data_IF_620234512026
#
_entry.id   IF_620234512026
#
_cell.length_a   1.000
_cell.length_b   1.000
_cell.length_c   1.000
_cell.angle_alpha   90.00
_cell.angle_beta   90.00
_cell.angle_gamma   90.00
#
_symmetry.space_group_name_H-M   'P 1'
#
loop_
_entity.id
_entity.type
_entity.pdbx_description
1 polymer ?
#
# COMPACT_ATOMS: atom_id res chain seq x y z
N UNK A 1 11.93 -33.94 4.23
CA UNK A 1 11.98 -32.70 3.81
C UNK A 1 11.29 -31.48 4.13
N UNK A 2 9.99 -32.22 4.16
CA UNK A 2 9.01 -30.83 4.28
C UNK A 2 8.71 -30.12 5.52
N UNK A 3 9.57 -30.14 6.50
CA UNK A 3 10.19 -29.62 8.23
C UNK A 3 11.00 -28.68 7.93
N UNK A 4 12.13 -28.73 7.17
CA UNK A 4 12.83 -27.46 6.59
C UNK A 4 12.18 -26.42 5.47
N UNK A 5 11.84 -26.96 4.84
CA UNK A 5 11.22 -25.96 4.28
C UNK A 5 9.81 -25.14 4.27
N UNK A 6 8.95 -25.83 5.68
CA UNK A 6 8.12 -25.31 6.73
C UNK A 6 9.21 -24.48 7.96
N UNK A 7 10.44 -24.42 8.15
CA UNK A 7 11.09 -24.01 9.20
C UNK A 7 11.49 -22.35 8.56
N UNK A 8 12.37 -23.03 7.44
CA UNK A 8 12.77 -22.01 6.88
C UNK A 8 11.83 -20.70 5.64
N UNK A 9 10.65 -21.57 5.40
CA UNK A 9 9.49 -20.65 4.80
C UNK A 9 8.76 -19.72 6.25
N UNK A 10 8.26 -20.37 7.22
CA UNK A 10 7.70 -19.36 8.21
C UNK A 10 8.75 -18.44 8.93
N UNK A 11 10.20 -18.78 8.97
CA UNK A 11 11.14 -17.88 9.28
C UNK A 11 10.94 -16.72 8.56
N UNK A 12 11.13 -17.08 7.52
CA UNK A 12 11.22 -15.85 6.37
C UNK A 12 10.00 -14.79 6.44
N UNK A 13 8.58 -15.66 6.15
CA UNK A 13 6.86 -15.01 6.72
C UNK A 13 7.10 -14.31 7.66
N UNK A 14 7.58 -15.05 8.83
CA UNK A 14 7.53 -13.75 10.45
C UNK A 14 8.74 -12.76 9.80
N UNK A 15 9.43 -12.94 9.37
CA UNK A 15 10.39 -11.52 9.20
C UNK A 15 10.11 -10.72 8.52
N UNK A 16 9.25 -11.08 6.89
CA UNK A 16 9.25 -10.05 6.15
C UNK A 16 7.65 -9.23 6.58
N UNK A 17 6.83 -9.80 7.42
CA UNK A 17 5.65 -8.91 8.40
C UNK A 17 6.15 -8.57 9.53
N UNK A 18 7.21 -8.51 9.85
CA UNK A 18 8.04 -8.25 10.77
C UNK A 18 8.45 -6.93 10.17
N UNK A 19 8.92 -7.18 9.10
CA UNK A 19 9.76 -5.54 8.50
C UNK A 19 8.51 -5.20 7.48
N UNK A 20 8.02 -5.20 7.24
CA UNK A 20 6.67 -4.46 6.51
C UNK A 20 5.68 -3.77 7.64
N UNK A 21 5.46 -4.46 8.96
CA UNK A 21 4.93 -3.69 10.36
C UNK A 21 5.57 -2.78 10.70
N UNK A 22 7.15 -2.64 10.91
CA UNK A 22 7.64 -1.82 11.11
C UNK A 22 7.89 -0.36 9.98
N UNK A 23 8.40 -0.79 8.88
CA UNK A 23 7.62 -0.07 7.74
C UNK A 23 6.65 0.75 7.63
N UNK A 24 5.79 0.00 7.68
CA UNK A 24 3.92 0.34 7.89
C UNK A 24 3.79 1.14 8.93
N UNK A 25 4.28 0.99 10.21
CA UNK A 25 4.40 2.11 11.32
C UNK A 25 5.35 3.30 11.35
N UNK A 26 6.13 3.01 10.59
CA UNK A 26 6.91 4.63 10.06
C UNK A 26 6.48 5.64 9.29
N UNK A 27 5.52 4.81 8.05
CA UNK A 27 5.36 5.25 6.86
C UNK A 27 3.85 6.16 7.52
N UNK A 28 2.72 4.78 8.09
CA UNK A 28 1.48 5.67 8.80
C UNK A 28 1.79 6.81 9.54
N UNK A 29 3.02 6.94 10.50
CA UNK A 29 3.54 7.97 11.29
C UNK A 29 3.64 9.16 10.22
N UNK A 30 4.04 9.04 9.60
CA UNK A 30 4.90 10.68 8.79
C UNK A 30 3.23 10.75 8.16
N UNK A 31 2.36 9.56 7.24
CA UNK A 31 1.21 9.81 6.48
C UNK A 31 0.21 10.56 7.59
N UNK A 32 0.45 10.58 8.74
CA UNK A 32 -0.81 10.97 9.81
C UNK A 32 0.11 12.49 9.95
N UNK A 33 1.05 12.65 10.50
CA UNK A 33 2.10 13.98 10.43
C UNK A 33 1.69 14.78 9.34
N UNK A 34 1.31 14.86 8.16
CA UNK A 34 1.33 15.38 6.93
C UNK A 34 0.23 15.56 7.25
N UNK A 35 -0.97 14.51 7.52
CA UNK A 35 -2.88 14.91 7.34
C UNK A 35 -3.31 16.23 8.70
N UNK A 36 -1.97 16.08 10.15
CA UNK A 36 -2.53 17.02 10.79
C UNK A 36 -2.48 18.03 10.19
N UNK A 37 -1.52 18.82 9.11
CA UNK A 37 -1.49 20.22 8.90
C UNK A 37 -2.58 20.70 7.95
N UNK A 38 -3.64 19.68 7.57
CA UNK A 38 -4.86 20.20 6.63
C UNK A 38 -5.76 19.91 7.83
N UNK A 39 -5.76 19.71 8.87
CA UNK A 39 -6.80 19.98 9.80
C UNK A 39 -7.36 21.29 10.28
N UNK A 40 -8.84 21.88 9.98
CA UNK A 40 -9.15 22.92 9.92
C UNK A 40 -9.53 23.69 8.66
N UNK A 41 -9.16 22.99 7.87
CA UNK A 41 -9.59 23.42 6.12
C UNK A 41 -10.90 22.79 5.97
N UNK A 42 -11.95 23.62 6.34
CA UNK A 42 -13.70 23.70 6.06
C UNK A 42 -13.73 22.82 7.16
N UNK A 43 -14.74 21.51 6.77
CA UNK A 43 -14.85 20.82 8.08
C UNK A 43 -13.99 19.28 8.41
N UNK A 44 -12.43 19.29 7.54
CA UNK A 44 -11.71 18.07 8.08
C UNK A 44 -11.23 18.42 9.75
N UNK A 45 -11.59 17.30 10.29
CA UNK A 45 -11.60 16.88 11.50
C UNK A 45 -10.36 16.18 11.82
N UNK A 46 -10.16 15.87 13.18
CA UNK A 46 -8.62 14.48 13.48
C UNK A 46 -9.71 13.30 13.01
N UNK A 47 -10.59 13.44 13.45
CA UNK A 47 -11.52 11.55 13.01
C UNK A 47 -11.24 11.72 11.45
N UNK A 48 -11.34 12.25 10.53
CA UNK A 48 -11.47 12.57 9.11
C UNK A 48 -10.05 11.72 9.26
N UNK A 49 -8.75 12.29 9.67
CA UNK A 49 -7.45 11.96 9.39
C UNK A 49 -7.04 10.51 9.57
N UNK A 50 -7.66 9.80 10.50
CA UNK A 50 -7.75 8.89 11.63
C UNK A 50 -8.07 7.95 10.23
N UNK A 51 -9.24 8.08 10.28
CA UNK A 51 -10.06 7.51 8.95
C UNK A 51 -9.64 7.44 7.87
N UNK A 52 -9.29 8.57 7.29
CA UNK A 52 -8.19 8.56 5.46
C UNK A 52 -6.85 7.60 6.15
N UNK A 53 -6.18 7.86 6.79
CA UNK A 53 -4.86 7.39 7.11
C UNK A 53 -5.12 5.59 7.23
N UNK A 54 -5.96 5.33 7.75
CA UNK A 54 -6.47 3.88 7.91
C UNK A 54 -7.14 3.42 6.62
N UNK A 55 -8.01 4.33 5.71
CA UNK A 55 -8.55 3.40 4.33
C UNK A 55 -7.42 3.24 3.61
N UNK A 56 -6.50 3.94 3.67
CA UNK A 56 -5.01 4.15 2.62
C UNK A 56 -4.24 2.82 3.33
N UNK A 57 -3.87 2.39 4.74
CA UNK A 57 -2.99 1.15 5.04
C UNK A 57 -3.24 -0.32 3.76
N UNK A 58 -4.13 -0.41 2.85
CA UNK A 58 -4.37 -1.31 2.52
C UNK A 58 -3.29 -1.65 1.16
N UNK A 59 -3.13 0.48 0.18
CA UNK A 59 -2.55 0.37 -0.40
C UNK A 59 -0.98 0.94 0.04
N UNK A 60 -0.78 1.23 1.29
CA UNK A 60 0.55 1.21 1.73
C UNK A 60 1.37 0.04 1.78
N UNK A 61 0.43 -1.01 1.93
CA UNK A 61 1.25 -2.26 2.53
C UNK A 61 1.59 -2.83 1.22
N UNK A 62 0.48 -2.86 0.20
CA UNK A 62 0.86 -3.10 -1.15
C UNK A 62 2.24 -2.34 -2.14
N UNK A 63 2.36 -0.96 -1.89
CA UNK A 63 3.58 -0.24 -2.46
C UNK A 63 4.99 -0.56 -1.75
N UNK A 64 4.63 -0.93 -0.08
CA UNK A 64 5.79 -1.33 0.60
C UNK A 64 6.15 -2.89 0.44
N UNK A 65 5.23 -3.47 0.09
CA UNK A 65 5.30 -5.14 0.18
C UNK A 65 6.76 -5.39 -0.04
N UNK A 66 7.51 -5.29 -1.61
CA UNK A 66 8.45 -5.67 -2.50
C UNK A 66 9.96 -4.96 -1.63
N UNK A 67 9.79 -3.78 -0.12
CA UNK A 67 10.97 -3.76 0.21
C UNK A 67 10.83 -4.58 1.62
N UNK A 68 9.93 -4.56 2.42
CA UNK A 68 9.78 -5.35 3.25
C UNK A 68 9.85 -7.08 3.14
N UNK A 69 9.44 -7.74 1.78
CA UNK A 69 10.33 -8.98 1.57
C UNK A 69 11.17 -9.20 1.38
N UNK A 70 12.36 -8.05 0.52
CA UNK A 70 13.53 -8.12 0.68
C UNK A 70 14.50 -7.96 2.04
N UNK A 71 13.80 -6.94 2.68
CA UNK A 71 14.68 -7.01 4.19
C UNK A 71 14.36 -7.70 5.24
N UNK A 72 12.60 -8.05 5.21
CA UNK A 72 12.41 -9.28 5.91
C UNK A 72 12.97 -10.68 5.87
N UNK A 73 13.41 -11.13 4.20
CA UNK A 73 13.80 -12.45 4.03
C UNK A 73 15.30 -12.20 4.00
N UNK A 74 16.52 -11.10 3.99
CA UNK A 74 17.78 -10.66 4.57
C UNK A 74 17.79 -10.95 5.64
N UNK A 75 17.32 -10.50 6.93
CA UNK A 75 17.29 -10.23 7.95
C UNK A 75 16.64 -11.56 8.49
N UNK A 76 15.74 -12.26 7.94
CA UNK A 76 15.93 -13.64 8.82
C UNK A 76 16.89 -14.88 7.79
N UNK A 77 16.75 -14.73 7.20
CA UNK A 77 18.15 -15.86 6.35
C UNK A 77 20.02 -14.86 7.19
N UNK A 78 19.81 -13.90 7.84
CA UNK A 78 20.75 -13.61 8.41
C UNK A 78 20.88 -13.94 10.09
N UNK A 79 19.43 -13.75 10.18
CA UNK A 79 19.47 -14.82 11.32
C UNK A 79 19.33 -16.08 11.80
N UNK A 80 19.22 -17.18 10.52
CA UNK A 80 19.88 -18.34 10.72
C UNK A 80 21.19 -18.71 10.21
N UNK A 81 21.69 -17.64 9.81
CA UNK A 81 23.24 -17.66 9.43
C UNK A 81 24.16 -17.59 11.01
N UNK A 82 23.79 -16.52 11.69
CA UNK A 82 24.33 -16.14 12.73
C UNK A 82 23.83 -17.29 13.72
N UNK A 83 23.10 -17.97 13.63
CA UNK A 83 22.80 -19.16 14.42
C UNK A 83 23.75 -20.26 13.86
N UNK A 84 23.96 -20.08 13.22
CA UNK A 84 24.78 -21.33 12.28
C UNK A 84 24.16 -22.31 11.81
N UNK A 85 22.83 -22.20 11.61
CA UNK A 85 21.96 -23.00 11.32
C UNK A 85 21.93 -23.39 9.71
N UNK A 86 21.99 -22.48 9.06
CA UNK A 86 22.44 -22.32 7.63
C UNK A 86 23.74 -23.12 6.94
N UNK A 87 24.82 -23.07 8.06
CA UNK A 87 25.41 -23.86 8.00
C UNK A 87 25.82 -25.40 7.73
N UNK A 88 24.93 -25.61 9.36
CA UNK A 88 24.33 -27.63 9.85
C UNK A 88 23.71 -27.55 8.57
N UNK A 89 22.24 -27.09 8.35
CA UNK A 89 21.66 -27.77 7.00
C UNK A 89 22.54 -28.01 5.68
N UNK A 90 23.39 -26.95 5.34
CA UNK A 90 24.45 -27.53 4.56
C UNK A 90 25.26 -28.03 4.63
N UNK A 91 26.15 -28.50 5.91
CA UNK A 91 26.79 -29.45 6.03
C UNK A 91 25.94 -31.32 6.16
N UNK A 92 24.80 -30.76 6.28
CA UNK A 92 24.06 -31.84 6.37
C UNK A 92 23.54 -32.58 4.85
N UNK A 93 24.37 -31.94 3.61
CA UNK A 93 24.17 -32.02 2.07
C UNK A 93 23.06 -31.60 1.69
N UNK A 94 22.43 -30.38 1.99
CA UNK A 94 21.26 -29.32 1.63
C UNK A 94 21.66 -28.11 0.44
N UNK A 95 21.70 -28.46 -0.40
CA UNK A 95 21.89 -27.69 -1.78
C UNK A 95 21.98 -26.26 -1.36
N UNK A 96 22.64 -24.95 -1.51
CA UNK A 96 21.86 -23.33 -1.70
C UNK A 96 20.52 -23.33 -2.61
N UNK A 97 21.02 -24.13 -3.40
CA UNK A 97 19.22 -23.50 -4.49
C UNK A 97 18.03 -24.01 -4.14
N UNK A 98 18.51 -25.62 -3.32
CA UNK A 98 17.23 -25.63 -2.55
C UNK A 98 16.45 -25.34 -1.76
N UNK A 99 17.69 -24.39 -0.65
CA UNK A 99 17.20 -23.45 0.67
C UNK A 99 16.45 -22.12 -0.22
N UNK A 100 17.31 -22.24 -1.52
CA UNK A 100 16.22 -20.64 -2.30
C UNK A 100 15.32 -21.23 -2.53
N UNK A 101 14.52 -22.14 -3.32
CA UNK A 101 13.53 -22.95 -3.55
C UNK A 101 12.62 -22.64 -2.35
N UNK A 102 13.28 -22.94 -1.11
CA UNK A 102 12.36 -22.40 -0.02
C UNK A 102 11.74 -21.73 0.52
N UNK A 103 12.23 -20.52 0.26
CA UNK A 103 12.57 -19.01 0.37
C UNK A 103 11.22 -18.63 -0.71
N UNK A 104 11.42 -19.23 -2.01
CA UNK A 104 10.64 -18.98 -3.06
C UNK A 104 9.62 -19.07 -3.15
N UNK A 105 9.18 -20.10 -2.40
CA UNK A 105 7.71 -21.21 -2.30
C UNK A 105 6.77 -19.92 -1.09
N UNK A 106 7.91 -19.72 0.32
CA UNK A 106 7.58 -18.95 0.89
C UNK A 106 6.86 -17.39 0.83
N UNK A 107 7.98 -16.74 -0.14
CA UNK A 107 7.57 -15.38 -1.19
C UNK A 107 6.36 -15.71 -1.96
N UNK A 108 6.29 -16.43 -2.92
CA UNK A 108 5.37 -16.81 -4.21
C UNK A 108 3.59 -16.68 -3.15
N UNK A 109 3.81 -17.56 -1.78
CA UNK A 109 2.57 -17.14 -1.44
C UNK A 109 1.77 -16.16 -0.44
N UNK A 110 3.25 -15.28 0.54
CA UNK A 110 2.93 -13.79 -0.08
C UNK A 110 2.84 -12.74 -1.06
N UNK A 111 3.23 -13.39 -2.03
CA UNK A 111 3.07 -12.55 -3.30
C UNK A 111 1.58 -12.28 -3.63
N UNK A 112 1.15 -13.72 -3.57
CA UNK A 112 -0.41 -13.96 -4.15
C UNK A 112 -1.22 -12.78 -2.93
N UNK A 113 -1.12 -13.02 -1.61
CA UNK A 113 -2.12 -12.34 -0.64
C UNK A 113 -1.70 -11.13 -0.69
N UNK A 114 -0.49 -10.14 -1.11
CA UNK A 114 0.38 -8.90 -1.43
C UNK A 114 -0.82 -8.46 -3.01
N UNK A 115 -0.50 -8.95 -3.70
CA UNK A 115 -1.40 -9.01 -5.52
C UNK A 115 -2.94 -8.81 -5.07
N UNK A 116 -3.53 -9.96 -4.21
CA UNK A 116 -4.88 -10.06 -3.58
C UNK A 116 -5.19 -8.77 -3.19
N UNK A 117 -4.41 -8.34 -2.13
CA UNK A 117 -5.09 -7.32 -1.32
C UNK A 117 -5.00 -5.61 -2.36
N UNK A 118 -3.72 -5.75 -3.39
CA UNK A 118 -3.51 -4.85 -4.37
C UNK A 118 -4.77 -4.69 -4.87
N UNK A 119 -5.30 -5.75 -5.58
CA UNK A 119 -6.08 -5.77 -6.91
C UNK A 119 -7.57 -4.78 -6.28
N UNK A 120 -7.73 -6.11 -5.00
CA UNK A 120 -9.34 -5.98 -4.45
C UNK A 120 -9.91 -5.20 -3.36
N UNK A 121 -8.93 -4.90 -2.57
CA UNK A 121 -9.50 -4.05 -1.25
C UNK A 121 -8.74 -2.63 -1.50
N UNK A 122 -7.22 -2.47 -1.69
CA UNK A 122 -6.40 -1.01 -2.18
C UNK A 122 -7.49 -0.12 -3.26
N UNK A 123 -7.58 -0.32 -4.29
CA UNK A 123 -8.42 0.48 -4.55
C UNK A 123 -9.99 1.13 -4.35
N UNK A 124 -10.53 0.08 -3.55
CA UNK A 124 -11.85 0.28 -3.04
C UNK A 124 -11.93 1.26 -1.86
N UNK A 125 -10.42 1.10 -0.94
CA UNK A 125 -10.74 1.83 0.22
C UNK A 125 -9.75 3.03 -0.23
N UNK A 126 -8.70 3.36 -1.43
CA UNK A 126 -7.89 4.39 -1.83
C UNK A 126 -9.31 5.33 -2.06
N UNK A 127 -10.17 4.85 -2.86
CA UNK A 127 -10.97 5.55 -3.67
C UNK A 127 -12.21 6.08 -2.25
N UNK A 128 -12.72 5.35 -1.47
CA UNK A 128 -13.36 5.93 -0.46
C UNK A 128 -12.80 6.73 0.96
N UNK A 129 -11.48 6.80 0.77
CA UNK A 129 -10.85 7.62 1.59
C UNK A 129 -10.20 8.79 1.07
N UNK A 130 -10.55 8.97 -0.46
CA UNK A 130 -10.21 10.30 -0.97
C UNK A 130 -11.29 11.20 -1.59
N UNK A 131 -12.68 9.91 -1.89
CA UNK A 131 -13.75 10.70 -1.72
C UNK A 131 -14.23 11.48 -0.59
N UNK A 132 -13.73 10.73 0.66
CA UNK A 132 -14.37 11.58 2.25
C UNK A 132 -13.64 12.45 2.44
N UNK A 133 -11.77 12.85 2.40
CA UNK A 133 -11.27 13.86 2.36
C UNK A 133 -11.86 14.68 1.50
N UNK A 134 -11.99 14.39 0.13
CA UNK A 134 -12.45 15.50 -0.39
C UNK A 134 -13.93 16.03 -0.35
N UNK A 135 -14.85 15.26 0.17
CA UNK A 135 -16.21 16.01 0.99
C UNK A 135 -16.04 16.41 1.92
N UNK A 136 -14.71 16.20 2.81
CA UNK A 136 -14.82 17.06 3.99
C UNK A 136 -14.05 18.27 4.22
N UNK A 137 -13.41 18.42 3.08
CA UNK A 137 -12.57 19.58 2.82
C UNK A 137 -13.38 20.57 2.12
N UNK A 138 -14.54 19.83 1.15
CA UNK A 138 -15.40 20.45 0.20
C UNK A 138 -16.55 21.19 0.53
N UNK A 139 -16.65 21.19 1.80
CA UNK A 139 -17.87 22.12 2.26
C UNK A 139 -17.71 23.93 2.30
N UNK A 140 -16.03 23.31 2.06
CA UNK A 140 -15.52 25.33 1.85
C UNK A 140 -14.83 25.25 0.58
N UNK A 141 -15.45 24.55 -0.86
CA UNK A 141 -15.27 24.11 -1.73
C UNK A 141 -16.26 23.85 -2.62
N UNK A 142 -17.23 24.69 -2.40
CA UNK A 142 -18.40 24.67 -3.69
C UNK A 142 -17.53 24.64 -4.73
N UNK A 143 -17.97 23.27 -5.79
CA UNK A 143 -17.29 23.55 -6.92
C UNK A 143 -16.62 24.28 -7.82
N UNK A 144 -15.59 24.83 -7.08
CA UNK A 144 -14.92 26.09 -7.98
C UNK A 144 -13.74 25.16 -7.98
N UNK A 145 -13.29 24.62 -8.96
CA UNK A 145 -12.56 24.35 -10.59
C UNK A 145 -12.75 25.39 -10.64
N UNK A 146 -11.68 26.44 -10.42
CA UNK A 146 -11.00 27.78 -11.20
C UNK A 146 -10.08 27.14 -12.47
N UNK A 147 -10.02 25.89 -12.15
CA UNK A 147 -9.38 25.30 -13.32
C UNK A 147 -10.08 24.35 -14.29
N UNK A 148 -11.49 24.62 -14.81
CA UNK A 148 -12.75 23.49 -15.78
C UNK A 148 -11.88 22.73 -16.34
N UNK A 149 -12.85 21.46 -16.02
CA UNK A 149 -12.07 19.85 -16.27
C UNK A 149 -12.27 19.88 -18.13
N UNK A 150 -10.51 19.50 -18.76
CA UNK A 150 -10.17 19.49 -19.83
C UNK A 150 -10.34 18.14 -20.03
N UNK A 151 -11.29 17.47 -21.35
CA UNK A 151 -11.34 15.93 -21.67
C UNK A 151 -11.51 16.14 -22.92
N UNK A 152 -10.41 14.85 -24.15
CA UNK A 152 -9.87 15.00 -25.55
C UNK A 152 -10.42 13.77 -25.45
N UNK A 153 -11.71 14.41 -26.81
CA UNK A 153 -12.56 12.64 -27.61
C UNK A 153 -11.91 12.69 -29.15
N UNK A 154 -11.11 12.26 -29.12
CA UNK A 154 -10.54 12.12 -30.49
C UNK A 154 -9.59 13.65 -31.30
N UNK A 155 -10.28 14.19 -31.78
CA UNK A 155 -10.14 15.76 -32.23
C UNK A 155 -10.60 16.96 -31.16
N UNK A 156 -11.51 16.56 -30.51
CA UNK A 156 -12.27 17.47 -29.79
C UNK A 156 -11.72 17.61 -28.75
N UNK A 157 -11.26 19.00 -28.12
CA UNK A 157 -11.12 19.81 -26.90
C UNK A 157 -12.34 20.18 -26.04
N UNK A 158 -12.56 19.38 -24.95
CA UNK A 158 -13.90 19.58 -24.32
C UNK A 158 -13.71 20.79 -22.79
N UNK A 159 -13.99 21.40 -22.62
CA UNK A 159 -13.54 22.66 -21.91
C UNK A 159 -15.09 22.15 -20.84
N UNK A 160 -14.95 21.69 -19.53
CA UNK A 160 -15.74 22.18 -18.84
C UNK A 160 -15.84 22.62 -17.56
N UNK A 161 -16.70 24.11 -17.47
CA UNK A 161 -16.14 24.84 -16.46
C UNK A 161 -16.93 25.06 -15.06
N UNK A 162 -17.61 23.78 -15.40
CA UNK A 162 -18.49 23.65 -13.67
C UNK A 162 -19.04 22.52 -13.59
N UNK A 163 -19.40 21.65 -13.07
CA UNK A 163 -20.01 20.39 -12.95
C UNK A 163 -20.63 20.86 -11.42
N UNK A 164 -22.01 20.64 -11.89
CA UNK A 164 -23.10 21.04 -10.51
C UNK A 164 -23.64 19.48 -10.08
N UNK A 165 -23.94 19.53 -9.13
CA UNK A 165 -24.21 18.94 -7.55
C UNK A 165 -24.96 17.54 -8.50
N UNK A 166 -25.60 18.04 -9.22
CA UNK A 166 -26.97 16.96 -10.06
C UNK A 166 -26.22 15.85 -11.34
N UNK A 167 -25.12 16.21 -11.32
CA UNK A 167 -24.30 15.93 -12.82
C UNK A 167 -24.24 16.36 -13.90
N UNK A 168 -25.23 17.97 -13.76
CA UNK A 168 -25.13 18.66 -14.89
C UNK A 168 -24.11 19.27 -15.43
N UNK A 169 -23.24 19.42 -16.40
CA UNK A 169 -22.24 19.77 -16.87
C UNK A 169 -22.97 21.93 -17.25
N UNK A 170 -22.13 22.59 -16.70
CA UNK A 170 -22.49 23.94 -17.56
C UNK A 170 -21.20 24.53 -17.60
N UNK A 171 -21.61 25.79 -18.86
CA UNK A 171 -20.50 25.95 -19.33
C UNK A 171 -19.30 24.93 -20.23
N UNK A 172 -19.84 24.07 -21.16
CA UNK A 172 -18.96 23.26 -21.93
C UNK A 172 -18.83 23.86 -22.96
N UNK A 173 -17.08 24.20 -23.50
CA UNK A 173 -16.75 24.81 -24.70
C UNK A 173 -16.29 23.17 -25.53
N UNK A 174 -16.36 23.11 -27.00
CA UNK A 174 -15.70 21.51 -27.73
C UNK A 174 -14.84 22.31 -28.51
#
# INVERSE_FOLDING_TARGET
>A
MRILDRYIGRTVIAGTLLALFILLAVELFFSFANEIQDIGKGRYTLTDAFVYVGLTIPRRVHDLFPMAALLGSLLSLGTLAANSELVAIRAAGVSVTRIALSVLKAGAILLVIAAAIGEWVAPRTEQLAQQRRVLAQSEAITFRSEHGLWARDGDRFINIKRILPDGRLAGVQV
#
